data_IF_894602833238
#
_entry.id   IF_894602833238
#
_cell.length_a   1.000
_cell.length_b   1.000
_cell.length_c   1.000
_cell.angle_alpha   90.00
_cell.angle_beta   90.00
_cell.angle_gamma   90.00
#
_symmetry.space_group_name_H-M   'P 1'
#
loop_
_entity.id
_entity.type
_entity.pdbx_description
1 polymer ?
#
# COMPACT_ATOMS: atom_id res chain seq x y z
N UNK A 1 18.87 -45.94 17.73
CA UNK A 1 17.47 -45.39 17.24
C UNK A 1 17.19 -44.32 17.83
N UNK A 2 17.22 -42.83 17.46
CA UNK A 2 16.44 -41.91 18.54
C UNK A 2 15.70 -41.11 16.66
N UNK A 3 14.30 -41.05 17.30
CA UNK A 3 13.46 -40.70 16.17
C UNK A 3 13.43 -39.75 16.23
N UNK A 4 13.69 -39.28 14.92
CA UNK A 4 13.69 -37.41 14.60
C UNK A 4 12.26 -36.72 14.16
N UNK A 5 10.88 -37.84 14.52
CA UNK A 5 9.70 -37.31 14.26
C UNK A 5 9.19 -36.03 15.82
N UNK A 6 9.83 -36.43 16.85
CA UNK A 6 9.51 -36.09 18.16
C UNK A 6 10.25 -34.32 18.50
N UNK A 7 11.22 -34.07 17.65
CA UNK A 7 12.06 -32.89 17.57
C UNK A 7 10.90 -31.94 16.86
N UNK A 8 10.26 -32.23 15.57
CA UNK A 8 9.13 -31.39 14.75
C UNK A 8 8.47 -30.91 15.21
N UNK A 9 8.12 -31.91 15.95
CA UNK A 9 6.56 -31.54 17.16
C UNK A 9 6.86 -30.91 18.13
N UNK A 10 7.72 -30.37 18.91
CA UNK A 10 8.13 -29.81 19.75
C UNK A 10 8.92 -28.21 19.26
N UNK A 11 8.76 -28.24 17.70
CA UNK A 11 9.19 -26.78 17.08
C UNK A 11 7.99 -26.25 16.66
N UNK A 12 7.00 -27.07 16.13
CA UNK A 12 5.33 -26.47 15.97
C UNK A 12 4.93 -26.62 17.08
N UNK A 13 4.94 -27.53 18.24
CA UNK A 13 4.59 -26.93 19.56
C UNK A 13 4.68 -25.56 20.21
N UNK A 14 6.04 -25.45 20.23
CA UNK A 14 6.67 -23.94 20.62
C UNK A 14 6.17 -22.36 19.87
N UNK A 15 6.02 -23.10 18.35
CA UNK A 15 5.88 -21.93 17.30
C UNK A 15 3.88 -21.68 17.50
N UNK A 16 3.16 -22.55 17.85
CA UNK A 16 1.95 -22.43 18.33
C UNK A 16 1.77 -21.75 19.41
N UNK A 17 2.47 -22.43 20.56
CA UNK A 17 2.90 -21.31 21.83
C UNK A 17 3.06 -20.17 21.97
N UNK A 18 3.72 -19.65 20.93
CA UNK A 18 4.29 -18.07 20.94
C UNK A 18 2.98 -17.45 20.27
N UNK A 19 2.72 -17.57 19.00
CA UNK A 19 1.47 -17.21 18.27
C UNK A 19 0.13 -17.26 18.98
N UNK A 20 0.19 -18.04 19.88
CA UNK A 20 -1.17 -18.25 21.01
C UNK A 20 -0.73 -17.04 22.35
N UNK A 21 0.50 -16.53 22.23
CA UNK A 21 0.49 -15.08 23.43
C UNK A 21 0.45 -14.03 22.76
N UNK A 22 0.50 -13.89 21.23
CA UNK A 22 0.23 -13.02 20.89
C UNK A 22 -1.04 -12.19 20.13
N UNK A 23 -2.26 -13.08 20.21
CA UNK A 23 -3.20 -12.95 19.99
C UNK A 23 -4.10 -13.05 21.30
N UNK A 24 -3.59 -12.65 22.22
CA UNK A 24 -4.39 -12.02 23.78
C UNK A 24 -3.73 -10.44 23.94
N UNK A 25 -3.59 -10.13 23.08
CA UNK A 25 -3.55 -8.77 23.02
C UNK A 25 -3.57 -7.68 22.27
N UNK A 26 -4.53 -8.12 21.47
CA UNK A 26 -4.54 -8.06 20.30
C UNK A 26 -5.86 -7.38 19.99
N UNK A 27 -7.11 -7.48 21.29
CA UNK A 27 -8.36 -6.56 21.48
C UNK A 27 -8.69 -5.20 22.29
N UNK A 28 -7.80 -4.90 22.61
CA UNK A 28 -8.11 -3.69 23.71
C UNK A 28 -6.89 -2.63 23.68
N UNK A 29 -6.63 -2.49 22.32
CA UNK A 29 -5.76 -0.91 22.08
C UNK A 29 -6.02 0.40 21.64
N UNK A 30 -7.50 -0.23 21.33
CA UNK A 30 -8.15 1.63 20.94
C UNK A 30 -9.08 2.01 22.20
N UNK A 31 -9.08 0.99 22.93
CA UNK A 31 -10.06 1.12 24.41
C UNK A 31 -9.59 1.39 25.56
N UNK A 32 -8.23 1.55 25.48
CA UNK A 32 -7.13 1.21 27.16
C UNK A 32 -6.37 2.45 26.95
N UNK A 33 -5.96 3.76 25.90
CA UNK A 33 -5.48 4.95 26.16
C UNK A 33 -6.53 5.49 26.75
N UNK A 34 -7.88 6.07 26.89
CA UNK A 34 -9.05 6.96 27.57
C UNK A 34 -8.99 6.21 29.03
N UNK A 35 -8.98 5.11 29.22
CA UNK A 35 -9.23 4.09 30.48
C UNK A 35 -7.99 3.90 31.54
N UNK A 36 -6.62 4.04 30.91
CA UNK A 36 -5.52 4.67 32.00
C UNK A 36 -5.81 6.26 32.65
N UNK A 37 -5.93 6.99 31.55
CA UNK A 37 -6.37 8.43 32.25
C UNK A 37 -6.99 8.46 33.01
N UNK A 38 -8.55 7.95 32.93
CA UNK A 38 -9.36 7.53 34.10
C UNK A 38 -8.96 6.55 35.23
N UNK A 39 -8.44 5.64 35.33
CA UNK A 39 -7.91 5.14 36.48
C UNK A 39 -6.81 5.46 36.98
N UNK A 40 -6.13 6.19 36.53
CA UNK A 40 -4.91 6.97 37.36
C UNK A 40 -5.55 8.07 37.86
N UNK A 41 -6.59 8.68 37.70
CA UNK A 41 -7.84 10.01 38.37
C UNK A 41 -8.49 9.82 39.09
N UNK A 42 -9.07 8.10 39.31
CA UNK A 42 -9.39 7.32 40.29
C UNK A 42 -8.79 6.88 41.45
N UNK A 43 -7.59 6.82 41.17
CA UNK A 43 -6.26 6.08 41.52
C UNK A 43 -5.60 7.55 42.70
N UNK A 44 -5.88 8.90 42.38
CA UNK A 44 -4.91 10.07 42.59
C UNK A 44 -6.18 10.47 43.52
N UNK A 45 -7.75 10.21 43.16
CA UNK A 45 -8.71 10.76 44.10
C UNK A 45 -9.29 9.39 45.23
N UNK A 46 -8.44 8.58 45.61
CA UNK A 46 -8.48 7.64 46.30
C UNK A 46 -6.98 7.15 47.35
N UNK A 47 -6.09 8.38 46.87
CA UNK A 47 -4.69 8.40 47.95
C UNK A 47 -4.71 9.91 48.60
N UNK A 48 -5.52 10.40 48.58
CA UNK A 48 -6.36 11.96 48.87
C UNK A 48 -6.97 12.19 50.14
N UNK A 49 -7.29 10.56 50.53
CA UNK A 49 -8.82 10.26 51.31
C UNK A 49 -8.14 10.06 52.47
N UNK A 50 -6.87 9.80 52.74
CA UNK A 50 -6.30 8.81 53.89
C UNK A 50 -5.69 9.81 54.91
N UNK A 51 -5.36 11.15 54.33
CA UNK A 51 -4.53 11.64 55.01
C UNK A 51 -5.60 13.13 56.37
N UNK A 52 -6.13 12.51 56.87
CA UNK A 52 -6.48 12.65 57.97
C UNK A 52 -6.22 12.58 59.66
N UNK A 53 -5.82 13.66 60.05
CA UNK A 53 -5.18 13.80 61.68
C UNK A 53 -3.76 13.93 61.67
N UNK A 54 -3.50 15.16 61.07
CA UNK A 54 -2.50 15.94 62.47
C UNK A 54 -2.32 17.09 61.94
N UNK A 55 -3.28 17.69 62.80
CA UNK A 55 -3.07 19.54 63.00
C UNK A 55 -1.64 19.46 63.07
N UNK A 56 -1.31 20.42 62.03
CA UNK A 56 0.38 21.41 61.50
C UNK A 56 -0.40 22.51 60.29
N UNK A 57 -0.62 23.52 60.81
CA UNK A 57 -0.70 24.81 59.43
C UNK A 57 0.44 25.46 59.63
N UNK A 58 1.24 24.81 58.52
CA UNK A 58 2.35 25.73 57.54
C UNK A 58 1.62 25.71 56.19
N UNK A 59 1.09 26.90 56.15
CA UNK A 59 0.64 27.51 54.76
C UNK A 59 1.81 26.93 53.57
N UNK A 60 1.50 26.27 52.97
CA UNK A 60 2.37 25.83 51.78
C UNK A 60 2.00 26.67 50.69
N UNK A 61 2.54 27.77 50.10
CA UNK A 61 2.62 28.38 49.07
C UNK A 61 2.46 27.81 47.68
N UNK A 62 1.37 28.21 47.28
CA UNK A 62 1.37 27.43 45.42
C UNK A 62 2.31 27.38 44.58
N UNK A 63 2.96 26.13 44.61
CA UNK A 63 3.98 25.95 43.81
C UNK A 63 3.57 26.34 42.78
N UNK A 64 4.41 27.32 42.12
CA UNK A 64 4.32 27.51 40.91
C UNK A 64 4.16 26.10 39.90
N UNK A 65 2.63 26.42 39.31
CA UNK A 65 2.31 25.61 38.17
C UNK A 65 3.45 25.44 36.90
N UNK A 66 4.30 24.85 36.59
CA UNK A 66 4.97 24.78 35.82
C UNK A 66 4.26 25.42 34.59
N UNK A 67 5.28 26.49 33.88
CA UNK A 67 4.89 27.06 32.81
C UNK A 67 4.80 25.90 31.83
N UNK A 68 3.46 25.66 31.12
CA UNK A 68 3.46 24.87 30.14
C UNK A 68 4.28 25.16 28.50
N UNK A 69 5.25 24.97 28.38
CA UNK A 69 5.72 25.29 27.09
C UNK A 69 4.89 24.73 25.81
N UNK A 70 3.71 25.38 25.90
CA UNK A 70 3.25 24.75 24.09
C UNK A 70 4.67 24.82 23.21
N UNK A 71 5.18 23.78 23.30
CA UNK A 71 5.99 23.22 22.00
C UNK A 71 5.22 23.92 20.49
N UNK A 72 5.71 25.14 19.67
CA UNK A 72 4.86 25.32 18.48
C UNK A 72 5.99 24.36 17.24
N UNK A 73 4.64 23.65 17.21
CA UNK A 73 4.80 22.94 15.82
C UNK A 73 4.69 23.62 14.64
N UNK A 74 5.77 23.46 13.68
CA UNK A 74 6.02 23.90 12.65
C UNK A 74 4.58 23.69 11.62
N UNK A 75 4.21 24.93 10.88
CA UNK A 75 3.30 24.22 9.62
C UNK A 75 4.05 23.71 8.64
N UNK A 76 3.32 22.60 8.27
CA UNK A 76 3.86 22.10 6.91
C UNK A 76 3.41 22.68 5.75
N UNK A 77 4.38 23.11 4.88
CA UNK A 77 4.20 23.86 3.76
C UNK A 77 4.47 22.35 2.36
N UNK A 78 3.77 22.72 1.20
CA UNK A 78 3.50 21.70 0.37
C UNK A 78 5.12 21.33 -0.53
N UNK A 79 5.91 22.31 -0.61
CA UNK A 79 7.59 21.29 -0.47
C UNK A 79 7.58 20.93 0.40
N UNK A 80 7.22 20.37 1.44
CA UNK A 80 8.30 20.16 2.66
C UNK A 80 7.29 18.58 2.15
N UNK A 81 5.75 18.65 2.40
CA UNK A 81 5.26 17.59 2.03
C UNK A 81 5.49 16.61 1.02
N UNK A 82 6.51 17.41 -0.07
CA UNK A 82 7.04 16.41 -1.17
C UNK A 82 8.27 15.87 -0.86
N UNK A 83 9.13 16.94 0.06
CA UNK A 83 10.16 16.25 0.21
C UNK A 83 9.97 14.73 1.63
N UNK A 84 9.05 14.84 2.09
CA UNK A 84 8.90 13.78 3.18
C UNK A 84 8.11 13.05 2.28
N UNK A 85 7.43 12.78 1.55
CA UNK A 85 6.87 11.80 0.67
C UNK A 85 8.04 10.96 -0.45
N UNK A 86 8.58 11.70 -0.70
CA UNK A 86 10.38 11.92 -1.70
C UNK A 86 10.47 10.96 -1.05
N UNK A 87 11.43 10.57 0.45
CA UNK A 87 12.42 10.89 1.91
C UNK A 87 11.34 9.27 2.09
N UNK A 88 10.31 9.20 1.83
CA UNK A 88 9.37 7.74 2.56
C UNK A 88 10.08 6.70 1.29
N UNK A 89 9.44 6.98 -0.15
CA UNK A 89 9.92 6.71 -1.07
C UNK A 89 11.68 5.90 -1.39
N UNK A 90 12.24 6.73 -0.73
CA UNK A 90 13.46 6.54 -1.05
C UNK A 90 13.97 5.55 -0.35
N UNK A 91 13.70 5.86 1.07
CA UNK A 91 14.16 4.65 2.13
C UNK A 91 13.55 3.03 1.73
N UNK A 92 12.48 2.94 1.12
CA UNK A 92 12.41 2.06 0.47
C UNK A 92 12.62 1.10 -0.61
N UNK A 93 13.25 1.88 -1.37
CA UNK A 93 13.64 1.72 -2.60
C UNK A 93 15.00 1.55 -2.19
N UNK A 94 15.45 2.15 -1.48
CA UNK A 94 17.36 1.94 -0.92
C UNK A 94 17.59 0.51 -0.17
N UNK A 95 16.32 0.09 0.41
CA UNK A 95 16.11 -1.22 1.29
C UNK A 95 16.23 -1.97 -0.14
N UNK A 96 15.41 -1.99 -1.35
CA UNK A 96 15.06 -3.32 -2.31
C UNK A 96 16.59 -3.02 -3.28
N UNK A 97 17.22 -1.55 -3.52
CA UNK A 97 18.13 -2.03 -4.11
C UNK A 97 19.35 -2.19 -3.84
N UNK A 98 19.57 -2.49 -2.92
CA UNK A 98 20.71 -3.02 -1.61
C UNK A 98 20.41 -4.80 -1.27
N UNK A 99 19.49 -5.01 -1.74
CA UNK A 99 19.32 -6.72 -1.91
C UNK A 99 19.98 -7.71 -2.85
N UNK A 100 20.15 -8.97 -2.44
CA UNK A 100 21.07 -9.60 -3.53
C UNK A 100 20.08 -9.75 -4.41
N UNK A 101 20.85 -10.47 -5.73
CA UNK A 101 19.97 -10.63 -7.10
C UNK A 101 19.12 -11.76 -6.57
N UNK A 102 18.74 -12.70 -5.75
CA UNK A 102 17.84 -13.57 -5.16
C UNK A 102 17.06 -12.51 -3.90
N UNK A 103 16.73 -11.62 -4.14
CA UNK A 103 16.14 -10.63 -3.10
C UNK A 103 16.26 -10.77 -2.11
N UNK A 104 17.50 -11.54 -1.33
CA UNK A 104 18.02 -11.56 -0.32
C UNK A 104 18.01 -10.17 0.30
N UNK A 105 17.85 -9.22 1.20
CA UNK A 105 18.08 -8.14 2.17
C UNK A 105 18.86 -8.58 2.98
N UNK A 106 20.25 -8.05 2.98
CA UNK A 106 21.63 -8.52 3.65
C UNK A 106 21.94 -7.28 4.38
N UNK A 107 21.24 -6.52 4.60
CA UNK A 107 21.93 -5.10 5.68
C UNK A 107 20.92 -4.95 6.94
N UNK A 108 19.97 -6.12 6.99
CA UNK A 108 19.36 -6.29 8.12
C UNK A 108 19.38 -7.79 8.62
N UNK A 109 19.46 -8.10 9.88
CA UNK A 109 19.78 -9.32 10.69
C UNK A 109 17.97 -9.50 10.73
N UNK A 110 17.19 -9.06 10.95
CA UNK A 110 15.75 -9.49 11.47
C UNK A 110 14.59 -8.84 10.94
N UNK A 111 13.54 -9.00 10.46
CA UNK A 111 12.15 -7.85 10.04
C UNK A 111 12.38 -7.19 11.06
N UNK A 112 12.50 -7.34 12.56
CA UNK A 112 12.26 -6.23 13.34
C UNK A 112 13.53 -4.95 13.59
N UNK A 113 14.55 -5.20 13.17
CA UNK A 113 15.82 -4.41 12.41
C UNK A 113 15.03 -3.37 11.31
N UNK A 114 14.86 -3.95 9.98
CA UNK A 114 14.10 -3.59 9.33
C UNK A 114 13.06 -2.41 9.45
N UNK A 115 12.01 -2.56 10.75
CA UNK A 115 11.08 -2.09 10.87
C UNK A 115 11.87 -1.18 11.70
N UNK A 116 12.67 -0.72 12.55
CA UNK A 116 13.20 -0.22 13.35
C UNK A 116 13.95 1.24 12.32
N UNK A 117 14.31 0.59 11.39
CA UNK A 117 15.03 1.29 9.99
C UNK A 117 13.72 2.60 9.47
N UNK A 118 12.94 1.59 9.10
CA UNK A 118 11.67 2.29 8.30
C UNK A 118 11.07 3.27 9.57
N UNK A 119 11.09 2.75 10.67
CA UNK A 119 10.47 3.70 11.75
C UNK A 119 10.86 5.07 11.84
N UNK A 120 12.25 5.07 11.66
CA UNK A 120 12.98 6.60 11.52
C UNK A 120 12.06 7.88 10.14
N UNK A 121 11.29 6.88 9.57
CA UNK A 121 10.74 8.14 8.18
C UNK A 121 9.26 7.79 8.71
N UNK A 122 8.44 6.81 8.65
CA UNK A 122 6.99 6.61 8.93
C UNK A 122 6.73 6.26 10.25
N UNK A 123 5.40 6.24 10.41
CA UNK A 123 4.76 6.22 11.79
C UNK A 123 5.49 4.14 12.35
N UNK A 124 5.66 3.37 13.85
CA UNK A 124 5.41 2.65 14.08
C UNK A 124 4.67 1.23 13.65
N UNK A 125 3.37 1.49 13.31
CA UNK A 125 2.29 1.07 12.59
C UNK A 125 2.65 0.91 11.53
N UNK A 126 2.94 1.96 10.23
CA UNK A 126 3.12 1.59 9.22
C UNK A 126 4.22 0.45 9.06
N UNK A 127 5.49 1.22 9.67
CA UNK A 127 6.58 0.48 9.27
C UNK A 127 6.53 -0.77 9.75
N UNK A 128 5.67 -1.27 10.18
CA UNK A 128 5.64 -3.14 10.52
C UNK A 128 4.52 -3.44 9.42
N UNK A 129 3.34 -2.81 8.85
CA UNK A 129 2.89 -3.20 8.08
C UNK A 129 3.77 -3.18 6.97
N UNK A 130 4.28 -2.01 6.34
CA UNK A 130 5.11 -2.35 5.09
C UNK A 130 6.15 -3.18 5.47
N UNK A 131 6.90 -3.78 6.55
CA UNK A 131 7.92 -4.78 6.89
C UNK A 131 6.98 -6.17 6.51
N UNK A 132 5.69 -6.16 6.73
CA UNK A 132 5.18 -7.48 6.53
C UNK A 132 4.43 -7.46 5.15
N UNK A 133 4.37 -6.92 4.67
CA UNK A 133 4.03 -6.72 3.79
C UNK A 133 4.95 -7.02 2.53
N UNK A 134 5.59 -6.71 2.31
CA UNK A 134 6.93 -7.33 1.52
C UNK A 134 8.17 -7.72 1.95
N UNK A 135 8.15 -8.16 2.58
CA UNK A 135 9.43 -8.82 3.64
C UNK A 135 8.98 -10.12 4.18
N UNK A 136 9.65 -10.85 4.27
CA UNK A 136 9.41 -12.57 4.86
C UNK A 136 10.70 -13.04 4.99
N UNK A 137 10.84 -13.55 6.73
CA UNK A 137 11.62 -13.98 7.22
C UNK A 137 11.67 -15.42 6.84
N UNK A 138 12.53 -16.43 6.24
CA UNK A 138 13.15 -17.71 6.24
C UNK A 138 13.04 -18.61 7.47
N UNK A 139 13.21 -19.48 7.21
CA UNK A 139 13.82 -20.77 7.92
C UNK A 139 15.07 -20.69 8.55
N UNK A 140 15.95 -19.85 7.79
CA UNK A 140 17.30 -19.41 8.22
C UNK A 140 17.82 -18.22 9.25
N UNK A 141 16.55 -17.55 8.85
CA UNK A 141 16.73 -16.13 9.64
C UNK A 141 16.55 -15.27 7.96
N UNK A 142 17.04 -15.56 7.09
CA UNK A 142 17.27 -14.53 6.01
C UNK A 142 16.06 -13.67 5.92
N UNK A 143 15.85 -12.82 6.00
CA UNK A 143 14.92 -11.82 4.96
C UNK A 143 14.63 -11.73 3.49
N UNK A 144 13.69 -11.91 3.00
CA UNK A 144 13.42 -11.70 1.37
C UNK A 144 12.44 -10.66 1.28
N UNK A 145 12.62 -10.06 -0.04
CA UNK A 145 11.63 -9.43 -0.70
C UNK A 145 10.45 -10.23 -1.23
N UNK A 146 9.14 -9.85 -1.18
CA UNK A 146 8.01 -10.75 -1.57
C UNK A 146 7.14 -9.84 -2.64
N UNK A 147 7.37 -10.64 -3.85
CA UNK A 147 6.38 -10.05 -4.71
C UNK A 147 4.80 -9.91 -5.06
N UNK A 148 4.48 -9.44 -3.94
CA UNK A 148 3.07 -9.68 -3.23
C UNK A 148 2.35 -8.66 -4.30
N UNK A 149 2.89 -7.17 -4.41
CA UNK A 149 2.57 -6.04 -5.25
C UNK A 149 3.03 -4.85 -5.27
N UNK A 150 3.31 -4.40 -5.58
CA UNK A 150 4.56 -2.73 -5.55
C UNK A 150 3.78 -1.78 -4.49
N UNK A 151 4.27 -1.16 -3.78
CA UNK A 151 3.92 -0.16 -3.30
C UNK A 151 3.42 1.11 -4.10
N UNK A 152 2.45 1.86 -3.81
CA UNK A 152 1.88 3.13 -4.34
C UNK A 152 2.47 4.06 -3.99
N UNK A 153 3.06 4.59 -5.07
CA UNK A 153 3.91 5.88 -4.82
C UNK A 153 3.40 7.36 -5.00
N UNK A 154 4.22 7.95 -4.23
CA UNK A 154 3.65 9.48 -4.43
C UNK A 154 3.72 10.16 -6.10
N UNK A 155 3.50 10.60 -7.39
CA UNK A 155 4.01 10.98 -8.50
C UNK A 155 3.56 12.38 -8.29
N UNK A 156 5.12 13.05 -8.23
CA UNK A 156 5.71 14.46 -8.32
C UNK A 156 5.10 14.96 -9.46
N UNK A 157 4.53 14.56 -10.92
CA UNK A 157 4.12 14.54 -11.99
C UNK A 157 2.61 15.24 -11.97
N UNK A 158 2.02 14.28 -10.82
CA UNK A 158 0.95 14.66 -10.88
C UNK A 158 0.53 15.77 -9.77
N UNK A 159 -0.83 15.99 -10.08
CA UNK A 159 -1.66 17.10 -9.13
C UNK A 159 -2.04 16.39 -7.85
N UNK A 160 -2.21 16.99 -7.01
CA UNK A 160 -2.12 16.70 -5.32
C UNK A 160 -2.58 17.82 -4.64
N UNK A 161 -3.82 17.41 -3.46
CA UNK A 161 -4.10 18.20 -2.46
C UNK A 161 -3.44 18.38 -1.14
N UNK A 162 -3.35 19.42 -0.68
CA UNK A 162 -2.52 19.19 0.71
C UNK A 162 -3.57 19.82 1.65
N UNK A 163 -4.05 18.99 2.47
CA UNK A 163 -5.06 19.87 3.74
C UNK A 163 -4.16 19.54 4.85
N UNK A 164 -4.75 20.60 6.30
CA UNK A 164 -4.26 20.28 7.35
C UNK A 164 -6.06 19.88 8.06
N UNK A 165 -5.31 18.18 8.35
CA UNK A 165 -6.82 17.60 8.91
C UNK A 165 -6.49 18.21 10.52
N UNK A 166 -5.24 18.00 11.19
CA UNK A 166 -5.26 18.61 12.68
C UNK A 166 -4.22 19.43 12.80
N UNK A 167 -3.73 20.04 14.19
CA UNK A 167 -2.85 20.72 14.48
C UNK A 167 -1.27 20.23 14.02
N UNK A 168 -0.85 18.83 14.62
CA UNK A 168 -0.31 17.99 13.50
C UNK A 168 -0.11 16.88 12.96
N UNK A 169 -0.98 17.44 11.64
CA UNK A 169 -1.22 16.13 10.94
C UNK A 169 -1.67 16.58 9.69
N UNK A 170 -1.37 16.31 8.94
CA UNK A 170 -1.62 16.88 7.48
C UNK A 170 -1.85 15.35 6.56
N UNK A 171 -2.85 16.04 5.68
CA UNK A 171 -3.47 14.89 4.43
C UNK A 171 -3.19 15.45 3.09
N UNK A 172 -2.12 14.37 2.50
CA UNK A 172 -2.17 14.78 1.13
C UNK A 172 -2.81 13.79 0.35
N UNK A 173 -3.86 14.30 -1.06
CA UNK A 173 -4.72 13.87 -1.46
C UNK A 173 -4.14 13.96 -3.16
N UNK A 174 -4.16 12.27 -3.59
CA UNK A 174 -3.84 12.75 -5.11
C UNK A 174 -4.19 11.14 -5.95
N UNK A 175 -5.22 11.62 -7.17
CA UNK A 175 -5.84 11.04 -8.58
C UNK A 175 -4.80 10.49 -9.03
N UNK A 176 -4.17 8.86 -9.12
CA UNK A 176 -3.45 8.72 -10.16
C UNK A 176 -4.22 8.02 -11.44
N UNK A 177 -4.11 8.69 -12.56
CA UNK A 177 -5.21 8.28 -13.73
C UNK A 177 -4.78 7.20 -14.22
N UNK A 178 -3.75 7.02 -14.39
CA UNK A 178 -2.76 5.74 -14.74
C UNK A 178 -3.57 4.35 -13.94
N UNK A 179 -3.27 4.42 -12.69
CA UNK A 179 -3.91 3.57 -11.82
C UNK A 179 -5.27 3.18 -11.85
N UNK A 180 -6.02 4.03 -11.35
CA UNK A 180 -7.26 4.53 -11.25
C UNK A 180 -7.44 4.64 -10.19
N UNK A 181 -6.35 4.84 -9.27
CA UNK A 181 -6.39 5.03 -7.54
C UNK A 181 -6.44 6.57 -7.38
N UNK A 182 -7.18 6.39 -6.15
CA UNK A 182 -6.98 7.64 -5.17
C UNK A 182 -6.40 6.84 -4.61
N UNK A 183 -5.20 7.91 -3.68
CA UNK A 183 -3.96 7.98 -2.67
C UNK A 183 -4.36 9.13 -1.83
N UNK A 184 -4.26 8.30 -0.24
CA UNK A 184 -4.23 9.32 0.79
C UNK A 184 -3.36 9.24 1.59
N UNK A 185 -2.14 10.09 1.99
CA UNK A 185 -0.89 10.00 2.75
C UNK A 185 -1.31 11.06 3.91
N UNK A 186 -1.09 10.06 5.19
CA UNK A 186 -0.84 11.12 6.16
C UNK A 186 -0.62 11.65 6.86
N UNK A 187 0.56 12.46 7.17
CA UNK A 187 1.78 13.37 7.22
C UNK A 187 1.99 14.08 8.77
N UNK A 188 2.47 13.35 9.77
CA UNK A 188 2.02 13.47 11.10
C UNK A 188 3.62 14.34 11.72
N UNK A 189 3.56 15.55 12.34
CA UNK A 189 4.79 15.30 13.34
C UNK A 189 4.93 15.13 14.59
N UNK A 190 6.49 14.04 14.60
CA UNK A 190 6.89 13.42 15.40
C UNK A 190 7.75 14.08 16.36
N UNK A 191 8.03 14.30 17.63
CA UNK A 191 8.83 15.24 18.29
C UNK A 191 9.05 16.61 17.18
N UNK A 192 10.42 16.40 16.11
CA UNK A 192 11.15 17.03 15.74
C UNK A 192 11.00 16.89 14.04
N UNK A 193 10.40 16.03 12.98
CA UNK A 193 10.14 16.05 11.99
C UNK A 193 8.75 15.68 11.92
N UNK A 194 8.38 15.72 10.48
CA UNK A 194 7.41 15.20 9.57
C UNK A 194 7.95 13.79 9.04
N UNK A 195 6.77 12.72 9.85
CA UNK A 195 6.57 11.31 9.04
C UNK A 195 5.27 11.11 8.73
N UNK A 196 5.42 10.44 7.50
CA UNK A 196 4.73 9.43 6.90
C UNK A 196 3.56 8.76 8.38
N UNK A 197 2.61 8.76 8.65
CA UNK A 197 1.64 7.79 9.41
C UNK A 197 0.98 6.99 8.75
N UNK A 198 0.13 7.09 8.25
CA UNK A 198 -0.26 6.38 7.38
C UNK A 198 -0.23 6.97 5.73
N UNK A 199 -0.69 5.52 4.61
CA UNK A 199 -1.53 5.49 3.19
C UNK A 199 -2.01 4.61 3.10
N UNK A 200 -3.58 5.72 2.81
CA UNK A 200 -4.37 4.48 2.36
C UNK A 200 -4.55 4.63 0.72
N UNK A 201 -5.06 3.69 -0.02
CA UNK A 201 -5.57 3.66 -1.03
C UNK A 201 -6.82 3.40 -1.55
N UNK A 202 -7.83 3.68 -2.93
CA UNK A 202 -9.19 3.66 -2.95
C UNK A 202 -9.23 3.61 -4.41
N UNK A 203 -10.00 2.71 -4.91
CA UNK A 203 -10.06 2.27 -6.49
C UNK A 203 -11.28 3.71 -6.94
N UNK A 204 -10.78 4.28 -8.13
CA UNK A 204 -11.81 5.24 -8.39
C UNK A 204 -13.01 4.96 -9.17
N UNK A 205 -14.35 4.67 -8.85
CA UNK A 205 -15.36 4.60 -9.78
C UNK A 205 -15.23 4.52 -11.12
N UNK A 206 -15.08 3.73 -11.88
CA UNK A 206 -15.14 4.52 -13.67
C UNK A 206 -16.45 4.39 -13.86
N UNK A 207 -17.58 5.47 -13.81
CA UNK A 207 -18.21 5.78 -14.10
C UNK A 207 -18.61 5.14 -15.61
N UNK A 208 -19.06 4.25 -15.47
CA UNK A 208 -20.02 3.26 -16.06
C UNK A 208 -21.00 4.35 -16.99
N UNK A 209 -20.31 4.78 -18.47
CA UNK A 209 -20.69 5.72 -19.26
C UNK A 209 -22.28 4.62 -19.71
N UNK A 210 -23.01 4.65 -19.27
CA UNK A 210 -24.23 4.00 -19.59
C UNK A 210 -24.77 4.71 -20.76
N UNK A 211 -23.92 5.08 -21.72
CA UNK A 211 -24.61 5.33 -23.19
C UNK A 211 -25.46 4.18 -24.37
N UNK A 212 -25.41 3.11 -23.14
CA UNK A 212 -26.55 2.55 -24.00
C UNK A 212 -27.98 2.94 -23.60
N UNK A 213 -28.01 3.89 -24.91
CA UNK A 213 -29.46 4.92 -25.27
C UNK A 213 -29.68 3.75 -26.21
N UNK A 214 -30.52 2.78 -25.34
CA UNK A 214 -31.45 1.40 -26.13
C UNK A 214 -32.48 2.18 -26.79
N UNK A 215 -32.53 1.99 -28.07
CA UNK A 215 -33.41 2.76 -28.82
C UNK A 215 -34.31 1.51 -28.76
N UNK A 216 -35.72 2.24 -28.27
CA UNK A 216 -36.51 1.49 -28.02
C UNK A 216 -37.22 1.37 -29.74
N UNK A 217 -36.70 0.39 -29.74
CA UNK A 217 -37.32 0.09 -31.56
C UNK A 217 -39.39 -0.17 -31.04
N UNK A 218 -39.76 0.30 -31.63
CA UNK A 218 -41.34 0.55 -30.89
C UNK A 218 -41.64 -1.40 -31.88
N UNK A 219 -41.42 -2.15 -31.73
CA UNK A 219 -42.26 -3.46 -31.94
C UNK A 219 -44.29 -2.77 -32.26
N UNK A 220 -44.14 -2.47 -33.35
CA UNK A 220 -45.49 -2.22 -34.04
C UNK A 220 -45.68 -3.31 -35.01
N UNK A 221 -46.37 -4.09 -34.69
CA UNK A 221 -47.33 -5.51 -34.97
C UNK A 221 -47.85 -4.75 -36.86
N UNK A 222 -46.88 -5.56 -37.35
CA UNK A 222 -47.80 -5.69 -38.96
C UNK A 222 -47.72 -6.57 -40.19
N UNK A 223 -48.08 -7.87 -40.19
CA UNK A 223 -48.23 -8.42 -41.39
C UNK A 223 -48.30 -7.54 -42.81
N UNK A 224 -47.22 -8.03 -43.75
CA UNK A 224 -47.77 -8.27 -44.91
C UNK A 224 -46.41 -8.31 -46.18
N UNK A 225 -46.16 -9.59 -46.51
CA UNK A 225 -46.18 -10.58 -48.12
C UNK A 225 -45.21 -9.34 -48.74
N UNK A 226 -44.48 -10.68 -49.64
CA UNK A 226 -43.95 -10.53 -50.91
C UNK A 226 -44.16 -9.30 -51.82
N UNK A 227 -42.67 -8.87 -51.96
CA UNK A 227 -42.80 -8.43 -53.55
C UNK A 227 -41.59 -8.39 -53.98
N UNK A 228 -40.18 -9.01 -55.17
CA UNK A 228 -39.38 -8.60 -55.88
C UNK A 228 -39.54 -7.82 -56.20
N UNK A 229 -38.04 -6.80 -56.59
CA UNK A 229 -38.22 -6.34 -57.88
C UNK A 229 -36.52 -5.49 -57.82
N UNK A 230 -35.71 -6.43 -58.76
CA UNK A 230 -34.50 -5.66 -59.16
C UNK A 230 -34.54 -4.67 -59.63
N UNK A 231 -33.62 -3.69 -59.38
CA UNK A 231 -33.19 -2.51 -60.80
C UNK A 231 -32.08 -2.01 -60.45
N UNK A 232 -30.82 -2.20 -61.69
CA UNK A 232 -29.82 -1.40 -61.07
C UNK A 232 -29.50 0.10 -61.29
N UNK A 233 -28.84 0.87 -60.71
CA UNK A 233 -28.38 1.59 -61.17
C UNK A 233 -26.84 2.47 -60.61
N UNK A 234 -26.35 2.73 -62.11
CA UNK A 234 -25.13 3.44 -61.95
C UNK A 234 -24.95 4.61 -61.77
N UNK A 235 -23.88 4.83 -61.47
CA UNK A 235 -23.46 6.54 -61.70
C UNK A 235 -23.59 7.59 -60.25
N UNK A 236 -21.85 7.42 -59.88
CA UNK A 236 -21.56 9.13 -59.59
C UNK A 236 -20.51 9.10 -58.61
N UNK A 237 -19.30 9.58 -59.03
CA UNK A 237 -18.49 10.28 -59.13
C UNK A 237 -18.21 11.47 -58.05
N UNK A 238 -17.50 11.86 -57.37
CA UNK A 238 -16.83 12.77 -57.08
C UNK A 238 -15.58 12.89 -55.94
N UNK A 239 -14.56 13.18 -56.95
CA UNK A 239 -13.24 13.40 -56.62
C UNK A 239 -13.12 14.52 -56.14
N UNK A 240 -12.34 14.70 -54.84
CA UNK A 240 -12.09 15.85 -54.16
C UNK A 240 -10.27 15.70 -53.34
N UNK A 241 -9.67 15.85 -54.71
CA UNK A 241 -8.26 15.92 -54.11
C UNK A 241 -8.28 17.81 -53.39
N UNK A 242 -7.52 17.70 -52.50
CA UNK A 242 -7.46 18.96 -52.02
C UNK A 242 -5.57 19.07 -51.03
N UNK A 243 -4.77 19.51 -51.50
CA UNK A 243 -3.50 19.34 -51.93
C UNK A 243 -3.23 20.46 -50.71
N UNK A 244 -1.89 20.39 -50.34
CA UNK A 244 -1.10 21.19 -49.67
C UNK A 244 -1.18 22.54 -48.42
N UNK A 245 -0.39 22.45 -47.33
CA UNK A 245 0.31 23.60 -47.00
C UNK A 245 1.43 22.77 -45.83
N UNK A 246 2.54 23.01 -46.68
CA UNK A 246 3.74 22.85 -46.04
C UNK A 246 3.64 24.27 -45.06
N UNK A 247 3.76 24.56 -43.82
CA UNK A 247 4.85 25.32 -42.68
C UNK A 247 5.57 25.03 -42.27
N UNK A 248 6.84 25.00 -42.28
CA UNK A 248 8.30 24.68 -41.43
C UNK A 248 8.12 26.04 -40.73
N UNK A 249 8.26 25.52 -39.25
CA UNK A 249 8.51 26.98 -38.07
C UNK A 249 9.98 26.54 -37.69
N UNK A 250 10.31 27.26 -38.00
CA UNK A 250 12.07 27.70 -37.90
C UNK A 250 12.04 28.07 -36.10
N UNK A 251 12.45 28.11 -34.96
CA UNK A 251 12.94 29.01 -33.86
C UNK A 251 13.80 28.33 -33.34
N UNK A 252 15.38 28.81 -33.63
CA UNK A 252 15.65 29.40 -32.77
C UNK A 252 16.93 29.40 -31.15
N UNK A 253 18.11 28.93 -31.84
CA UNK A 253 18.79 28.54 -30.55
C UNK A 253 18.82 30.45 -30.28
N UNK A 254 18.99 30.32 -28.83
CA UNK A 254 18.97 31.47 -28.01
C UNK A 254 20.23 31.33 -27.14
N UNK A 255 21.71 30.85 -27.25
CA UNK A 255 22.80 31.45 -26.53
C UNK A 255 21.87 32.45 -25.07
N UNK A 256 22.15 31.98 -24.04
CA UNK A 256 22.26 33.06 -22.97
C UNK A 256 23.75 32.47 -22.22
N UNK A 257 24.36 33.92 -22.78
CA UNK A 257 25.65 33.94 -22.04
C UNK A 257 25.51 35.51 -21.43
N UNK A 258 25.29 35.77 -20.32
CA UNK A 258 26.04 36.99 -19.51
C UNK A 258 26.32 36.39 -18.22
N UNK A 259 27.64 36.35 -17.46
CA UNK A 259 28.85 37.43 -17.42
C UNK A 259 28.09 38.38 -16.59
N UNK A 260 28.22 38.91 -14.86
CA UNK A 260 29.34 39.57 -14.71
C UNK A 260 29.47 39.21 -13.48
N UNK A 261 30.98 39.82 -12.89
CA UNK A 261 31.55 39.28 -11.96
C UNK A 261 30.92 40.20 -10.42
N UNK A 262 30.75 40.14 -9.68
CA UNK A 262 31.32 41.11 -8.11
C UNK A 262 32.36 40.04 -7.39
N UNK A 263 33.60 40.58 -7.53
CA UNK A 263 34.21 40.68 -6.07
C UNK A 263 34.21 42.00 -5.22
N UNK A 264 34.17 41.50 -4.47
CA UNK A 264 34.59 42.58 -2.78
C UNK A 264 34.82 42.41 -1.35
N UNK A 265 36.54 42.50 -1.55
CA UNK A 265 36.78 41.75 -0.34
C UNK A 265 36.16 42.40 0.87
N UNK A 266 35.65 41.84 2.01
CA UNK A 266 36.46 42.18 3.84
C UNK A 266 36.89 41.57 4.86
N UNK A 267 38.03 41.33 5.09
CA UNK A 267 38.91 40.75 6.06
C UNK A 267 37.38 40.52 6.96
N UNK A 268 38.20 39.52 7.72
CA UNK A 268 38.17 39.15 9.24
C UNK A 268 39.27 38.55 10.40
N UNK A 269 40.20 38.83 10.66
CA UNK A 269 41.05 37.80 11.50
C UNK A 269 40.58 36.89 12.14
N UNK A 270 40.90 35.40 12.25
CA UNK A 270 41.34 35.08 13.97
C UNK A 270 42.28 33.72 13.64
N UNK A 271 43.59 34.03 13.91
CA UNK A 271 44.59 33.48 15.45
C UNK A 271 44.13 32.41 15.60
N UNK A 272 45.42 31.08 15.05
CA UNK A 272 45.73 30.34 16.24
C UNK A 272 45.43 28.57 16.49
N UNK A 273 45.98 27.78 16.60
CA UNK A 273 47.51 27.35 16.18
C UNK A 273 48.05 26.12 15.97
N UNK A 274 48.89 25.93 15.54
CA UNK A 274 50.30 24.85 15.68
C UNK A 274 49.65 23.86 16.33
N UNK A 275 49.56 22.56 15.47
CA UNK A 275 50.29 20.94 15.94
C UNK A 275 51.01 19.93 14.91
N UNK A 276 52.04 20.37 14.50
CA UNK A 276 53.18 19.81 14.23
C UNK A 276 52.72 18.00 13.67
N UNK A 277 53.43 17.95 12.55
CA UNK A 277 54.07 16.74 12.12
C UNK A 277 53.78 15.72 12.75
N UNK A 278 53.71 14.26 11.95
CA UNK A 278 54.05 13.24 11.47
C UNK A 278 54.14 12.61 9.78
N UNK A 279 55.46 12.15 9.62
CA UNK A 279 55.78 11.70 8.54
C UNK A 279 55.70 10.61 7.96
N UNK A 280 55.63 10.38 6.69
CA UNK A 280 55.99 9.48 5.82
C UNK A 280 55.39 7.90 5.73
N UNK A 281 55.67 7.35 4.31
CA UNK A 281 55.28 6.08 3.46
C UNK A 281 54.80 5.71 2.62
N UNK A 282 55.19 6.86 1.60
CA UNK A 282 55.75 6.46 0.52
C UNK A 282 55.58 4.83 -0.14
N UNK A 283 54.70 4.42 -1.18
CA UNK A 283 54.95 3.37 -1.75
C UNK A 283 54.24 3.51 -3.21
N UNK A 284 54.68 3.49 -4.33
CA UNK A 284 54.31 3.77 -5.72
C UNK A 284 54.53 2.17 -6.43
N UNK A 285 53.59 2.23 -7.02
CA UNK A 285 53.71 1.56 -8.35
C UNK A 285 53.11 1.67 -9.34
N UNK A 286 53.27 1.25 -10.61
CA UNK A 286 53.55 2.41 -11.65
C UNK A 286 52.15 1.58 -12.31
N UNK A 287 51.48 2.44 -13.08
CA UNK A 287 50.92 1.98 -14.54
C UNK A 287 50.51 0.60 -15.29
N UNK A 288 49.06 0.59 -15.97
CA UNK A 288 48.81 -0.09 -16.93
C UNK A 288 47.53 0.67 -17.50
N UNK A 289 47.36 0.88 -18.75
CA UNK A 289 45.92 1.24 -19.55
C UNK A 289 45.86 0.28 -20.24
N UNK A 290 45.08 -0.30 -20.42
CA UNK A 290 44.42 -1.36 -21.00
C UNK A 290 42.98 -0.58 -21.44
N UNK A 291 42.69 -0.01 -22.47
CA UNK A 291 41.54 0.13 -23.38
C UNK A 291 41.57 -1.18 -23.81
N UNK A 292 40.26 -1.91 -23.63
CA UNK A 292 39.42 -2.75 -24.28
C UNK A 292 37.61 -2.70 -24.63
N UNK A 293 37.58 -2.04 -25.45
CA UNK A 293 36.11 -1.74 -26.27
C UNK A 293 35.96 -3.40 -26.66
N UNK A 294 34.88 -3.86 -26.04
CA UNK A 294 34.23 -5.28 -26.73
C UNK A 294 32.28 -4.60 -26.76
N UNK A 295 32.03 -4.30 -27.87
CA UNK A 295 30.62 -4.32 -28.61
C UNK A 295 30.03 -5.88 -28.12
N UNK A 296 28.72 -5.83 -27.33
CA UNK A 296 28.06 -7.38 -27.27
C UNK A 296 26.59 -6.58 -27.98
N UNK A 297 26.30 -6.84 -29.15
CA UNK A 297 25.56 -7.07 -29.81
C UNK A 297 24.85 -8.26 -29.00
N UNK A 298 23.20 -8.27 -28.62
CA UNK A 298 22.69 -9.39 -28.21
C UNK A 298 21.48 -9.04 -29.29
N UNK A 299 20.95 -10.14 -30.11
CA UNK A 299 19.41 -10.47 -30.55
C UNK A 299 18.75 -10.64 -30.07
N UNK A 300 17.88 -9.68 -30.27
CA UNK A 300 16.36 -9.51 -29.70
C UNK A 300 15.44 -10.60 -30.66
N UNK A 301 15.46 -12.05 -29.87
CA UNK A 301 14.91 -12.96 -30.25
C UNK A 301 13.17 -12.57 -30.25
N UNK A 302 12.49 -12.80 -31.09
CA UNK A 302 10.53 -12.43 -30.98
C UNK A 302 10.38 -14.11 -30.76
N UNK A 303 9.96 -14.05 -29.84
CA UNK A 303 9.16 -15.11 -29.22
C UNK A 303 7.92 -15.07 -29.35
N UNK A 304 6.68 -14.64 -29.82
CA UNK A 304 5.23 -14.50 -29.91
C UNK A 304 4.38 -15.78 -29.58
N UNK A 305 4.03 -16.38 -28.52
CA UNK A 305 3.16 -17.76 -28.83
C UNK A 305 1.88 -17.56 -28.25
N UNK A 306 0.90 -16.90 -28.45
CA UNK A 306 -0.29 -16.89 -28.14
C UNK A 306 -0.78 -18.50 -28.35
N UNK A 307 -1.71 -19.12 -27.21
CA UNK A 307 -2.55 -19.94 -27.46
C UNK A 307 -4.08 -19.49 -27.40
N UNK A 308 -4.54 -19.39 -28.40
CA UNK A 308 -5.92 -19.91 -28.35
C UNK A 308 -6.29 -21.50 -27.80
N UNK A 309 -7.29 -20.89 -27.25
CA UNK A 309 -7.78 -22.30 -26.02
C UNK A 309 -9.29 -23.27 -27.29
N UNK A 310 -8.59 -24.44 -28.07
CA UNK A 310 -9.67 -24.46 -28.74
C UNK A 310 -10.52 -25.64 -28.08
N UNK A 311 -11.68 -25.24 -28.01
CA UNK A 311 -12.98 -26.17 -27.27
C UNK A 311 -12.84 -27.41 -28.15
N UNK A 312 -12.72 -28.87 -27.27
CA UNK A 312 -12.84 -29.85 -27.12
C UNK A 312 -13.63 -30.92 -25.75
N UNK A 313 -15.11 -30.70 -26.57
CA UNK A 313 -15.44 -31.52 -25.98
C UNK A 313 -15.65 -32.93 -26.05
N UNK A 314 -14.96 -33.87 -25.54
CA UNK A 314 -14.93 -35.31 -25.49
C UNK A 314 -15.86 -35.46 -24.13
N UNK A 315 -17.08 -36.08 -24.31
CA UNK A 315 -17.60 -36.61 -23.29
C UNK A 315 -17.16 -38.05 -22.30
N UNK A 316 -16.52 -37.90 -21.15
CA UNK A 316 -16.72 -38.70 -20.30
C UNK A 316 -17.09 -38.58 -19.67
N UNK A 317 -18.11 -40.23 -19.72
CA UNK A 317 -19.55 -40.09 -18.24
C UNK A 317 -18.67 -41.10 -17.78
N UNK A 318 -17.68 -40.62 -16.89
CA UNK A 318 -17.62 -41.47 -15.00
C UNK A 318 -18.54 -40.37 -14.44
N UNK A 319 -19.35 -40.87 -13.35
CA UNK A 319 -20.02 -40.18 -12.06
C UNK A 319 -18.75 -39.61 -11.46
N UNK A 320 -18.20 -38.41 -11.65
CA UNK A 320 -17.67 -38.07 -11.14
C UNK A 320 -18.27 -37.09 -10.54
N UNK A 321 -18.73 -36.78 -9.18
CA UNK A 321 -19.34 -35.76 -8.81
C UNK A 321 -18.81 -34.39 -9.13
N UNK A 322 -19.46 -33.48 -9.50
CA UNK A 322 -19.54 -32.30 -10.24
C UNK A 322 -19.10 -31.67 -8.97
N UNK A 323 -17.71 -31.09 -8.62
CA UNK A 323 -17.60 -30.24 -8.29
C UNK A 323 -18.42 -28.80 -7.87
N UNK A 324 -18.40 -28.69 -7.26
CA UNK A 324 -19.27 -26.95 -7.07
C UNK A 324 -18.17 -26.03 -7.63
N UNK A 325 -18.62 -24.96 -8.11
CA UNK A 325 -17.99 -23.84 -8.26
C UNK A 325 -17.99 -22.60 -7.12
N UNK A 326 -17.27 -21.77 -7.31
CA UNK A 326 -17.36 -20.69 -5.92
C UNK A 326 -18.50 -19.95 -5.85
N UNK A 327 -19.48 -19.68 -7.76
CA UNK A 327 -20.56 -19.08 -7.09
C UNK A 327 -22.05 -19.91 -6.61
N UNK A 328 -21.75 -21.05 -6.87
CA UNK A 328 -22.40 -22.07 -6.37
C UNK A 328 -22.59 -22.39 -4.65
N UNK A 329 -21.38 -22.03 -4.75
CA UNK A 329 -21.16 -21.98 -2.92
C UNK A 329 -21.24 -20.96 -2.57
N UNK A 330 -21.04 -19.51 -2.94
CA UNK A 330 -21.85 -18.52 -2.58
C UNK A 330 -23.40 -18.35 -2.54
N UNK A 331 -24.14 -19.11 -3.27
CA UNK A 331 -25.73 -19.67 -3.45
C UNK A 331 -25.55 -20.43 -2.32
N UNK A 332 -25.47 -21.34 -1.96
CA UNK A 332 -25.48 -22.04 -0.82
C UNK A 332 -25.00 -21.58 0.47
N UNK A 333 -24.03 -20.66 0.61
CA UNK A 333 -24.17 -20.06 1.94
C UNK A 333 -24.94 -19.13 2.15
N UNK A 334 -25.72 -18.08 0.96
CA UNK A 334 -26.91 -17.21 1.14
C UNK A 334 -28.28 -18.26 1.08
N UNK A 335 -28.53 -19.45 0.76
CA UNK A 335 -29.33 -20.22 1.14
C UNK A 335 -29.32 -20.80 2.59
N UNK A 336 -28.41 -21.15 2.86
CA UNK A 336 -27.96 -21.62 4.49
C UNK A 336 -28.25 -20.77 5.08
N UNK A 337 -28.37 -18.96 5.43
CA UNK A 337 -28.48 -18.23 6.24
C UNK A 337 -29.93 -17.93 6.34
N UNK A 338 -30.34 -18.25 5.25
CA UNK A 338 -32.18 -18.25 5.01
C UNK A 338 -32.58 -16.51 5.10
N UNK A 339 -31.18 -15.99 3.92
CA UNK A 339 -30.92 -14.28 4.06
C UNK A 339 -31.72 -14.11 3.25
N UNK A 340 -33.39 -13.02 3.25
CA UNK A 340 -33.97 -12.46 2.77
C UNK A 340 -33.55 -10.96 2.36
N UNK A 341 -32.19 -10.57 2.96
CA UNK A 341 -31.95 -9.08 3.03
C UNK A 341 -30.93 -9.43 1.79
N UNK A 342 -31.03 -8.39 1.17
CA UNK A 342 -29.90 -8.00 -0.05
C UNK A 342 -28.72 -7.22 0.50
N UNK A 343 -28.83 -6.81 1.71
CA UNK A 343 -27.93 -5.65 1.88
C UNK A 343 -26.56 -6.52 2.35
N UNK A 344 -26.72 -7.62 2.56
CA UNK A 344 -25.12 -8.87 2.78
C UNK A 344 -24.50 -8.98 1.21
N UNK A 345 -23.17 -8.93 1.44
CA UNK A 345 -22.73 -9.03 0.45
C UNK A 345 -22.04 -11.01 1.12
N UNK A 346 -21.74 -11.43 -0.25
CA UNK A 346 -21.23 -13.25 0.32
C UNK A 346 -20.36 -13.71 -1.31
N UNK A 347 -19.24 -13.16 -0.49
CA UNK A 347 -17.69 -13.38 -1.58
C UNK A 347 -17.21 -14.42 -0.69
N UNK A 348 -16.58 -15.45 -2.24
CA UNK A 348 -15.72 -16.51 -1.64
C UNK A 348 -14.50 -15.36 -1.71
N UNK A 349 -13.68 -15.88 -0.62
CA UNK A 349 -12.31 -15.64 -0.28
C UNK A 349 -11.06 -16.42 -0.47
N UNK A 350 -11.28 -17.65 -0.21
CA UNK A 350 -10.25 -18.94 -0.62
C UNK A 350 -10.61 -20.08 -0.40
N UNK A 351 -9.76 -21.06 -0.87
CA UNK A 351 -10.00 -22.35 -0.93
C UNK A 351 -9.10 -23.31 0.56
N UNK A 352 -10.09 -23.92 1.86
CA UNK A 352 -8.77 -24.45 2.37
C UNK A 352 -7.61 -25.65 2.26
N UNK A 353 -6.94 -26.12 3.01
CA UNK A 353 -6.29 -27.01 2.67
C UNK A 353 -6.87 -28.55 2.19
N UNK A 354 -8.13 -28.89 2.33
CA UNK A 354 -9.37 -30.08 1.87
C UNK A 354 -9.76 -29.02 0.37
N UNK A 355 -9.51 -28.20 -0.01
CA UNK A 355 -9.91 -27.63 -0.99
C UNK A 355 -11.28 -26.80 -1.06
N UNK A 356 -12.06 -27.01 0.14
CA UNK A 356 -13.38 -26.06 0.53
C UNK A 356 -13.18 -24.79 0.42
N UNK A 357 -14.65 -24.54 -0.42
CA UNK A 357 -14.56 -23.12 -0.13
C UNK A 357 -14.69 -22.20 1.09
N UNK A 358 -13.77 -20.93 1.16
CA UNK A 358 -13.86 -19.83 2.41
C UNK A 358 -14.91 -19.09 1.93
N UNK A 359 -16.04 -19.07 2.71
CA UNK A 359 -17.17 -17.92 1.86
C UNK A 359 -17.02 -16.69 2.93
N UNK A 360 -16.69 -15.58 2.96
CA UNK A 360 -17.19 -14.37 3.66
C UNK A 360 -18.48 -13.81 3.52
N UNK A 361 -19.43 -13.52 4.70
CA UNK A 361 -20.28 -12.86 4.69
C UNK A 361 -20.39 -11.55 5.33
N UNK A 362 -20.79 -10.20 5.02
CA UNK A 362 -20.60 -9.00 5.16
C UNK A 362 -21.50 -7.84 4.78
N UNK A 363 -21.94 -6.88 5.74
CA UNK A 363 -22.20 -5.63 5.22
C UNK A 363 -21.65 -4.64 4.77
N UNK A 364 -21.41 -3.94 4.27
CA UNK A 364 -21.03 -2.61 3.53
C UNK A 364 -21.98 -1.74 4.42
N UNK A 365 -21.69 -0.92 5.30
CA UNK A 365 -21.91 0.05 6.13
C UNK A 365 -21.78 1.61 5.64
N UNK A 366 -22.36 2.28 4.81
CA UNK A 366 -22.61 3.53 4.60
C UNK A 366 -22.76 4.27 5.90
N UNK A 367 -21.87 5.27 6.31
CA UNK A 367 -21.66 6.37 6.88
C UNK A 367 -21.65 7.98 6.68
N UNK A 368 -23.01 8.85 7.16
CA UNK A 368 -23.04 10.17 6.31
C UNK A 368 -21.75 10.69 5.66
N UNK A 369 -20.55 10.23 6.58
CA UNK A 369 -19.09 10.72 6.00
C UNK A 369 -18.51 10.95 5.31
N UNK A 370 -18.67 9.69 3.95
CA UNK A 370 -18.51 8.82 3.06
C UNK A 370 -17.12 8.00 3.32
N UNK A 371 -17.24 7.55 5.05
CA UNK A 371 -16.28 6.60 4.83
C UNK A 371 -16.89 5.55 5.30
N UNK A 372 -17.21 4.54 4.33
CA UNK A 372 -17.82 3.05 4.18
C UNK A 372 -17.16 1.86 5.03
N UNK A 373 -17.84 1.45 5.99
CA UNK A 373 -16.71 0.34 6.79
C UNK A 373 -17.57 -1.47 6.26
N UNK A 374 -16.74 -2.06 6.68
CA UNK A 374 -17.12 -3.44 5.92
C UNK A 374 -17.45 -4.25 7.75
N UNK A 375 -18.96 -4.71 7.66
CA UNK A 375 -19.36 -5.30 9.44
C UNK A 375 -18.86 -6.82 8.48
N UNK A 376 -18.15 -7.56 8.92
CA UNK A 376 -18.18 -8.89 8.94
C UNK A 376 -19.15 -9.53 9.80
N UNK A 377 -20.20 -10.31 9.39
CA UNK A 377 -20.97 -11.57 10.25
C UNK A 377 -20.69 -12.79 10.45
N UNK A 378 -20.05 -13.12 9.48
CA UNK A 378 -19.10 -14.84 9.93
C UNK A 378 -18.31 -14.95 8.62
N UNK A 379 -18.08 -16.15 8.81
CA UNK A 379 -17.06 -17.02 7.65
C UNK A 379 -17.68 -18.37 7.43
N UNK A 380 -17.86 -19.27 6.57
CA UNK A 380 -18.69 -20.47 5.94
C UNK A 380 -17.66 -21.34 5.27
N UNK A 381 -17.28 -22.23 5.50
CA UNK A 381 -16.96 -23.19 4.79
C UNK A 381 -17.69 -23.87 3.91
N UNK A 382 -17.87 -24.21 2.82
CA UNK A 382 -18.48 -24.88 1.88
C UNK A 382 -17.35 -25.81 1.25
N UNK A 383 -18.60 -27.87 1.14
CA UNK A 383 -17.55 -28.62 1.04
C UNK A 383 -17.63 -28.71 -0.52
N UNK A 384 -16.64 -29.13 -1.62
CA UNK A 384 -16.45 -28.90 -2.74
C UNK A 384 -17.90 -30.19 -3.73
N UNK A 385 -17.36 -30.94 -2.68
CA UNK A 385 -17.87 -32.10 -2.72
C UNK A 385 -19.53 -32.30 -2.66
N UNK A 386 -19.63 -32.06 -1.90
CA UNK A 386 -21.37 -32.13 -1.13
C UNK A 386 -21.87 -31.46 -0.96
N UNK A 387 -21.32 -29.72 -1.01
CA UNK A 387 -22.21 -28.61 -0.69
C UNK A 387 -22.74 -28.58 0.32
N UNK A 388 -22.02 -28.83 2.10
CA UNK A 388 -22.10 -28.85 3.06
C UNK A 388 -21.98 -27.05 3.36
N UNK A 389 -22.66 -26.70 4.04
CA UNK A 389 -22.08 -25.50 4.37
C UNK A 389 -21.85 -25.35 6.11
N UNK A 390 -21.30 -25.05 6.30
CA UNK A 390 -20.86 -24.97 8.01
C UNK A 390 -19.97 -23.90 8.29
N UNK A 391 -20.47 -23.26 9.57
CA UNK A 391 -19.83 -21.69 10.25
C UNK A 391 -18.26 -21.91 10.69
N UNK A 392 -17.52 -21.08 10.29
CA UNK A 392 -16.26 -21.51 10.76
C UNK A 392 -15.76 -20.60 11.72
N UNK A 393 -15.27 -20.97 13.21
CA UNK A 393 -15.00 -20.45 14.32
C UNK A 393 -13.28 -20.02 14.00
N UNK A 394 -12.85 -18.53 13.68
CA UNK A 394 -11.83 -18.91 13.74
C UNK A 394 -10.92 -18.52 15.22
#
# INVERSE_FOLDING_TARGET
MTFPCLKIFLIYWKRCMIKKKKLEMGENIVKSRLFRLMAVAAAIVLLLGACSNNDDEEAQKPMPEPDEQKEEIPELEAEEAEEVLQTYNEAFQNVIENAAEDGEVTDFDSPEELQEEFSTIMSEDLAAKMADAYFEENEEGSIYIVASEEPVWFDEEETYELEKAEDNLYEVEQEQTDNMLSVTYSIFWNEEKWIVSDVETEDIPVEENDGDTSNSEAEADSNQTEQENNTDNDTADQDTDGAAAEETNESTDEDTANNEANATEEENDQVSPDSEENNSGQGGTDTSDSDTSDDTDMDNSESNQNPESEENEEENTDENASSIDAAAAEKLVKEHLNMVDDSLEVVTSHQDEEGNYVVQVYELVDQDDGLAHTATYGWYTVDQTTGEVKETEF
#
